data_IF_583790857842
#
_entry.id   IF_583790857842
#
_cell.length_a   1.000
_cell.length_b   1.000
_cell.length_c   1.000
_cell.angle_alpha   90.00
_cell.angle_beta   90.00
_cell.angle_gamma   90.00
#
_symmetry.space_group_name_H-M   'P 1'
#
loop_
_entity.id
_entity.type
_entity.pdbx_description
1 polymer ?
#
# COMPACT_ATOMS: atom_id res chain seq x y z
N UNK A 1 -83.18 -31.51 -19.75
CA UNK A 1 -82.87 -32.81 -19.43
C UNK A 1 -81.70 -32.66 -19.12
N UNK A 2 -81.72 -32.44 -17.42
CA UNK A 2 -80.38 -31.97 -16.13
C UNK A 2 -79.48 -33.05 -15.99
N UNK A 3 -78.69 -33.45 -16.58
CA UNK A 3 -77.75 -34.56 -16.24
C UNK A 3 -77.13 -34.52 -14.96
N UNK A 4 -78.16 -35.07 -13.74
CA UNK A 4 -77.76 -35.05 -12.69
C UNK A 4 -76.59 -36.67 -12.59
N UNK A 5 -75.39 -36.10 -12.57
CA UNK A 5 -74.11 -37.12 -12.62
C UNK A 5 -74.79 -38.17 -11.24
N UNK A 6 -74.76 -39.28 -10.94
CA UNK A 6 -75.15 -39.90 -9.88
C UNK A 6 -73.74 -39.52 -8.94
N UNK A 7 -73.99 -38.62 -7.66
CA UNK A 7 -73.14 -38.38 -6.48
C UNK A 7 -72.29 -39.57 -6.40
N UNK A 8 -72.04 -41.03 -6.18
CA UNK A 8 -71.14 -41.66 -6.39
C UNK A 8 -69.69 -41.75 -7.61
N UNK A 9 -70.24 -41.43 -8.64
CA UNK A 9 -68.69 -41.35 -10.07
C UNK A 9 -68.57 -39.11 -9.45
N UNK A 10 -68.97 -38.67 -8.40
CA UNK A 10 -68.59 -37.54 -8.66
C UNK A 10 -67.43 -37.48 -7.46
N UNK A 11 -67.91 -38.74 -6.47
CA UNK A 11 -66.86 -38.85 -5.24
C UNK A 11 -65.40 -39.54 -5.69
N UNK A 12 -65.56 -40.39 -6.93
CA UNK A 12 -64.77 -41.52 -7.37
C UNK A 12 -63.90 -40.19 -7.98
N UNK A 13 -64.41 -39.41 -9.31
CA UNK A 13 -63.47 -38.49 -9.18
C UNK A 13 -62.90 -37.62 -8.89
N UNK A 14 -63.13 -37.38 -7.68
CA UNK A 14 -62.69 -36.53 -6.58
C UNK A 14 -61.70 -37.21 -5.70
N UNK A 15 -61.79 -38.55 -5.68
CA UNK A 15 -60.89 -39.52 -5.03
C UNK A 15 -59.65 -39.83 -6.13
N UNK A 16 -59.86 -39.84 -7.11
CA UNK A 16 -58.95 -40.22 -8.64
C UNK A 16 -58.04 -38.71 -8.51
N UNK A 17 -58.75 -37.52 -8.44
CA UNK A 17 -57.92 -36.19 -8.57
C UNK A 17 -56.92 -35.90 -7.19
N UNK A 18 -57.33 -36.23 -6.20
CA UNK A 18 -57.01 -36.04 -5.31
C UNK A 18 -55.76 -37.07 -5.09
N UNK A 19 -55.75 -37.88 -5.70
CA UNK A 19 -54.61 -39.29 -6.19
C UNK A 19 -53.65 -38.66 -6.39
N UNK A 20 -54.09 -37.94 -7.93
CA UNK A 20 -53.03 -37.12 -8.86
C UNK A 20 -52.34 -36.18 -8.79
N UNK A 21 -53.43 -35.54 -7.57
CA UNK A 21 -52.30 -33.95 -7.02
C UNK A 21 -51.29 -34.48 -6.02
N UNK A 22 -51.42 -36.08 -4.99
CA UNK A 22 -50.31 -36.28 -4.38
C UNK A 22 -49.38 -36.72 -5.40
N UNK A 23 -49.36 -37.53 -6.46
CA UNK A 23 -48.62 -38.31 -7.32
C UNK A 23 -47.86 -37.05 -7.51
N UNK A 24 -48.69 -35.52 -8.29
CA UNK A 24 -47.50 -34.87 -8.74
C UNK A 24 -46.48 -33.69 -7.10
N UNK A 25 -47.24 -33.57 -6.20
CA UNK A 25 -46.37 -33.36 -5.16
C UNK A 25 -45.40 -33.85 -5.03
N UNK A 26 -45.31 -35.32 -5.25
CA UNK A 26 -44.19 -36.33 -5.12
C UNK A 26 -42.77 -35.90 -5.62
N UNK A 27 -43.93 -36.04 -6.87
CA UNK A 27 -42.78 -35.50 -8.12
C UNK A 27 -42.02 -34.63 -7.96
N UNK A 28 -42.65 -33.50 -7.49
CA UNK A 28 -42.44 -31.99 -7.65
C UNK A 28 -41.39 -31.88 -6.51
N UNK A 29 -41.48 -32.45 -4.84
CA UNK A 29 -40.50 -32.87 -3.73
C UNK A 29 -39.02 -33.40 -4.27
N UNK A 30 -39.97 -34.66 -4.67
CA UNK A 30 -38.10 -35.06 -5.69
C UNK A 30 -37.17 -34.55 -6.74
N UNK A 31 -38.35 -33.62 -7.29
CA UNK A 31 -37.24 -32.65 -8.16
C UNK A 31 -36.39 -31.89 -7.60
N UNK A 32 -37.13 -31.22 -6.24
CA UNK A 32 -36.29 -29.96 -5.19
C UNK A 32 -35.22 -30.55 -4.99
N UNK A 33 -35.40 -31.57 -4.13
CA UNK A 33 -34.56 -32.62 -3.76
C UNK A 33 -33.52 -32.69 -4.34
N UNK A 34 -33.43 -33.47 -5.72
CA UNK A 34 -32.49 -33.62 -6.86
C UNK A 34 -31.99 -32.15 -7.10
N UNK A 35 -32.60 -31.21 -7.83
CA UNK A 35 -31.91 -29.92 -7.75
C UNK A 35 -30.86 -29.39 -6.75
N UNK A 36 -31.44 -28.85 -5.70
CA UNK A 36 -30.80 -29.04 -4.47
C UNK A 36 -29.53 -29.28 -4.50
N UNK A 37 -29.70 -30.67 -4.19
CA UNK A 37 -28.36 -31.38 -3.82
C UNK A 37 -27.67 -31.42 -5.21
N UNK A 38 -27.96 -31.30 -6.31
CA UNK A 38 -26.66 -30.83 -7.46
C UNK A 38 -26.55 -29.61 -6.92
N UNK A 39 -27.38 -28.39 -7.11
CA UNK A 39 -26.33 -27.19 -6.32
C UNK A 39 -25.67 -26.97 -5.42
N UNK A 40 -25.89 -27.92 -3.91
CA UNK A 40 -24.60 -27.59 -3.29
C UNK A 40 -23.88 -28.80 -3.26
N UNK A 41 -23.56 -29.69 -4.41
CA UNK A 41 -22.52 -30.53 -4.77
C UNK A 41 -21.28 -29.16 -5.32
N UNK A 42 -21.79 -28.35 -6.26
CA UNK A 42 -21.47 -27.96 -6.95
C UNK A 42 -20.64 -26.78 -6.38
N UNK A 43 -21.35 -26.45 -5.09
CA UNK A 43 -20.65 -24.91 -4.42
C UNK A 43 -19.25 -25.76 -3.41
N UNK A 44 -19.67 -27.04 -3.07
CA UNK A 44 -18.83 -27.95 -1.81
C UNK A 44 -17.81 -28.07 -3.06
N UNK A 45 -17.92 -28.41 -4.16
CA UNK A 45 -16.44 -28.63 -5.48
C UNK A 45 -16.09 -27.30 -5.61
N UNK A 46 -16.77 -26.42 -5.91
CA UNK A 46 -16.12 -25.18 -5.63
C UNK A 46 -14.84 -24.55 -4.60
N UNK A 47 -15.79 -24.73 -3.08
CA UNK A 47 -14.83 -24.66 -1.90
C UNK A 47 -13.77 -25.37 -2.15
N UNK A 48 -14.05 -26.96 -2.19
CA UNK A 48 -12.88 -27.44 -2.01
C UNK A 48 -11.41 -27.23 -3.10
N UNK A 49 -11.86 -26.93 -4.51
CA UNK A 49 -11.30 -26.33 -5.45
C UNK A 49 -10.41 -25.14 -4.85
N UNK A 50 -11.06 -24.12 -4.31
CA UNK A 50 -10.52 -22.84 -3.59
C UNK A 50 -9.51 -23.25 -2.27
N UNK A 51 -9.74 -24.25 -1.94
CA UNK A 51 -9.30 -24.80 -0.93
C UNK A 51 -7.64 -25.38 -0.93
N UNK A 52 -7.95 -26.46 -1.79
CA UNK A 52 -6.64 -26.69 -2.37
C UNK A 52 -6.19 -26.07 -3.05
N UNK A 53 -6.62 -24.69 -4.03
CA UNK A 53 -5.69 -24.14 -4.94
C UNK A 53 -4.89 -22.80 -3.60
N UNK A 54 -5.37 -22.80 -2.40
CA UNK A 54 -4.79 -21.46 -0.87
C UNK A 54 -3.79 -22.64 -0.60
N UNK A 55 -4.23 -23.68 -0.46
CA UNK A 55 -3.01 -24.38 0.35
C UNK A 55 -1.96 -24.70 -0.52
N UNK A 56 -1.99 -24.85 -1.91
CA UNK A 56 -0.95 -24.67 -3.39
C UNK A 56 -0.39 -23.43 -2.81
N UNK A 57 -0.62 -22.46 -2.93
CA UNK A 57 -0.13 -21.19 -3.10
C UNK A 57 0.53 -20.93 -1.55
N UNK A 58 -0.01 -21.46 -0.69
CA UNK A 58 0.64 -21.46 0.55
C UNK A 58 1.86 -22.23 0.49
N UNK A 59 1.72 -23.63 -0.02
CA UNK A 59 2.57 -24.17 -0.27
C UNK A 59 4.22 -23.45 -0.88
N UNK A 60 3.66 -22.88 -2.22
CA UNK A 60 4.98 -22.04 -2.98
C UNK A 60 5.68 -21.09 -2.30
N UNK A 61 4.74 -20.59 -1.64
CA UNK A 61 5.38 -19.47 -0.81
C UNK A 61 6.34 -19.91 0.15
N UNK A 62 5.97 -20.43 1.01
CA UNK A 62 6.44 -20.85 1.92
C UNK A 62 8.41 -21.34 1.85
N UNK A 63 8.29 -22.44 -0.02
CA UNK A 63 9.54 -22.89 -0.17
C UNK A 63 10.17 -21.40 -1.14
N UNK A 64 9.26 -20.45 -1.49
CA UNK A 64 9.91 -19.48 -1.68
C UNK A 64 10.64 -18.21 -0.79
N UNK A 65 10.57 -18.49 0.32
CA UNK A 65 10.45 -17.52 1.65
C UNK A 65 11.82 -18.34 1.89
N UNK A 66 12.15 -20.09 2.19
CA UNK A 66 13.06 -20.54 2.30
C UNK A 66 14.12 -20.61 1.20
N UNK A 67 13.92 -20.28 0.40
CA UNK A 67 15.09 -19.97 -1.07
C UNK A 67 15.44 -18.57 -0.46
N UNK A 68 14.46 -17.24 -0.34
CA UNK A 68 15.04 -16.04 -0.17
C UNK A 68 16.05 -16.04 1.37
N UNK A 69 15.61 -16.73 2.24
CA UNK A 69 16.04 -17.00 3.63
C UNK A 69 17.91 -17.00 3.10
N UNK A 70 17.57 -18.22 2.29
CA UNK A 70 19.11 -18.92 2.08
C UNK A 70 19.96 -18.34 0.87
N UNK A 71 19.64 -17.30 0.42
CA UNK A 71 20.35 -16.20 -0.32
C UNK A 71 20.85 -15.20 0.36
N UNK A 72 20.05 -14.73 1.51
CA UNK A 72 20.30 -13.25 2.09
C UNK A 72 21.21 -14.30 2.78
N UNK A 73 21.22 -15.35 3.35
CA UNK A 73 22.25 -16.20 4.33
C UNK A 73 23.79 -15.95 3.75
N UNK A 74 23.51 -17.17 2.59
CA UNK A 74 24.83 -16.39 1.59
C UNK A 74 25.69 -15.21 1.41
N UNK A 75 24.62 -14.19 1.28
CA UNK A 75 24.96 -13.12 0.74
C UNK A 75 25.91 -12.17 2.14
N UNK A 76 25.23 -12.48 3.30
CA UNK A 76 25.81 -12.11 4.24
C UNK A 76 27.62 -12.25 5.01
N UNK A 77 26.82 -14.06 4.45
CA UNK A 77 28.85 -14.97 4.86
C UNK A 77 29.38 -14.17 3.76
N UNK A 78 29.20 -13.81 2.19
CA UNK A 78 30.35 -13.57 1.49
C UNK A 78 30.53 -11.98 2.21
N UNK A 79 29.77 -10.94 2.39
CA UNK A 79 29.94 -10.04 2.85
C UNK A 79 30.91 -9.79 4.30
N UNK A 80 30.78 -10.64 5.18
CA UNK A 80 31.19 -10.93 6.63
C UNK A 80 33.07 -11.42 5.93
N UNK A 81 33.12 -11.94 4.96
CA UNK A 81 34.05 -12.56 4.26
C UNK A 81 35.36 -11.05 4.15
N UNK A 82 34.41 -9.93 3.02
CA UNK A 82 35.10 -9.35 2.64
C UNK A 82 35.39 -8.06 3.68
N UNK A 83 34.53 -7.80 4.20
CA UNK A 83 35.13 -6.73 5.64
C UNK A 83 35.49 -7.76 6.59
N UNK A 84 35.69 -8.79 6.71
CA UNK A 84 37.14 -9.23 7.64
C UNK A 84 38.60 -9.34 6.52
N UNK A 85 38.72 -9.15 5.06
CA UNK A 85 39.29 -8.83 4.81
C UNK A 85 40.02 -8.02 4.39
N UNK A 86 39.31 -6.95 4.36
CA UNK A 86 38.97 -4.98 4.46
C UNK A 86 40.02 -4.53 5.50
N UNK A 87 39.31 -5.02 6.74
CA UNK A 87 39.88 -5.01 8.22
C UNK A 87 41.46 -5.27 8.43
N UNK A 88 41.65 -6.30 7.42
CA UNK A 88 42.81 -6.89 8.09
C UNK A 88 43.95 -6.21 6.65
N UNK A 89 43.77 -6.44 5.90
CA UNK A 89 44.31 -5.29 5.02
C UNK A 89 44.64 -4.02 5.40
N UNK A 90 43.47 -3.27 6.34
CA UNK A 90 43.72 -2.02 6.58
C UNK A 90 44.44 -1.78 7.94
N UNK A 91 44.41 -3.00 9.06
CA UNK A 91 45.52 -3.46 10.09
C UNK A 91 46.73 -3.52 9.88
N UNK A 92 47.13 -4.23 8.50
CA UNK A 92 48.33 -4.22 8.29
C UNK A 92 48.81 -3.43 7.53
N UNK A 93 48.30 -2.18 6.90
CA UNK A 93 48.09 -1.09 6.79
C UNK A 93 49.14 0.05 7.58
N UNK A 94 48.18 0.28 8.35
CA UNK A 94 48.45 0.79 9.73
C UNK A 94 49.52 0.38 10.39
N UNK A 95 49.93 -0.65 10.61
CA UNK A 95 51.23 -1.50 10.79
C UNK A 95 52.45 -1.07 10.30
N UNK A 96 52.41 -1.13 9.24
CA UNK A 96 53.22 -0.74 8.39
C UNK A 96 53.57 1.37 8.47
N UNK A 97 52.70 1.69 8.58
CA UNK A 97 52.59 3.32 8.94
C UNK A 97 53.48 3.56 10.12
N UNK A 98 52.84 2.77 11.24
CA UNK A 98 53.42 2.93 12.44
C UNK A 98 54.88 2.48 12.58
N UNK A 99 55.29 1.60 11.87
CA UNK A 99 56.51 1.27 12.01
C UNK A 99 57.25 1.95 11.14
N UNK A 100 57.28 2.57 10.49
CA UNK A 100 57.80 3.66 9.19
C UNK A 100 57.82 5.36 10.40
N UNK A 101 56.94 5.52 11.05
CA UNK A 101 56.69 6.49 12.06
C UNK A 101 57.45 5.96 13.22
N UNK A 102 58.07 5.24 13.64
CA UNK A 102 58.98 4.93 14.27
C UNK A 102 59.92 4.86 14.40
N UNK A 103 60.46 4.54 12.82
CA UNK A 103 61.74 4.42 12.34
C UNK A 103 62.50 6.24 11.61
N UNK A 104 61.74 6.64 11.77
CA UNK A 104 61.78 8.57 10.97
C UNK A 104 62.09 8.96 12.60
N UNK A 105 61.14 8.48 13.69
CA UNK A 105 61.44 9.48 15.06
C UNK A 105 62.74 8.87 15.92
N UNK A 106 63.20 7.71 15.65
CA UNK A 106 63.90 6.91 15.61
C UNK A 106 65.51 7.81 15.16
N UNK A 107 65.26 8.32 13.95
CA UNK A 107 66.01 8.88 12.79
C UNK A 107 66.33 10.52 13.42
N UNK A 108 65.51 10.83 13.97
CA UNK A 108 65.36 12.75 14.46
C UNK A 108 66.15 11.89 15.78
N UNK A 109 67.46 11.79 16.20
CA UNK A 109 68.10 12.19 17.30
C UNK A 109 67.70 12.69 17.85
N UNK A 110 67.37 13.36 19.26
CA UNK A 110 67.51 14.48 20.20
C UNK A 110 68.80 14.88 20.66
N UNK A 111 69.17 15.40 19.56
CA UNK A 111 70.08 17.00 20.07
C UNK A 111 70.19 16.94 21.06
N UNK A 112 69.93 17.40 22.12
CA UNK A 112 69.85 17.82 23.53
C UNK A 112 70.85 18.70 23.29
N UNK A 113 71.41 20.20 23.05
CA UNK A 113 72.28 20.94 22.95
C UNK A 113 71.43 21.98 23.48
N UNK A 114 71.85 22.05 25.13
CA UNK A 114 71.07 23.62 26.15
C UNK A 114 71.01 24.97 25.19
N UNK A 115 70.32 25.31 25.39
CA UNK A 115 70.20 26.68 25.05
C UNK A 115 71.43 27.94 25.05
N UNK A 116 71.19 29.24 24.31
CA UNK A 116 72.19 29.93 24.77
C UNK A 116 71.51 31.15 24.12
N UNK A 117 70.91 32.20 24.11
CA UNK A 117 71.82 33.41 23.36
C UNK A 117 70.86 33.90 21.91
N UNK A 118 70.02 34.13 21.99
CA UNK A 118 70.08 35.66 21.09
C UNK A 118 69.22 36.12 19.65
N UNK A 119 67.71 36.96 20.00
CA UNK A 119 67.07 37.54 19.01
C UNK A 119 67.57 37.83 17.35
N UNK A 120 66.56 37.43 16.54
CA UNK A 120 66.68 38.09 14.78
C UNK A 120 65.31 37.59 14.25
N UNK A 121 64.45 38.64 13.85
CA UNK A 121 63.39 38.50 12.72
C UNK A 121 63.68 38.88 11.44
N UNK A 122 63.56 37.71 10.58
CA UNK A 122 62.62 38.69 9.63
C UNK A 122 61.37 37.91 9.19
N UNK A 123 60.25 38.28 9.03
CA UNK A 123 59.37 39.43 8.09
C UNK A 123 59.49 38.82 6.81
N UNK A 124 57.93 38.63 6.16
CA UNK A 124 57.52 38.41 4.48
C UNK A 124 57.81 36.96 4.48
N UNK A 125 57.25 36.09 3.63
CA UNK A 125 56.04 37.01 2.17
C UNK A 125 54.53 36.16 2.29
N UNK A 126 53.13 36.71 2.26
CA UNK A 126 51.94 36.06 1.91
C UNK A 126 51.99 34.83 0.71
N UNK A 127 51.16 34.16 0.46
CA UNK A 127 50.03 33.54 -0.12
C UNK A 127 49.48 31.96 0.12
N UNK A 128 48.46 32.03 0.23
CA UNK A 128 47.55 30.40 0.03
C UNK A 128 48.05 30.04 -1.62
N UNK A 129 47.62 28.56 -1.23
CA UNK A 129 47.49 27.64 -2.57
C UNK A 129 45.87 27.18 -2.67
N UNK A 130 44.92 27.65 -3.59
CA UNK A 130 43.63 27.03 -4.04
C UNK A 130 42.76 25.56 -3.43
N UNK A 131 41.83 25.59 -2.82
CA UNK A 131 41.05 24.43 -3.56
C UNK A 131 41.47 23.33 -4.36
N UNK A 132 40.94 22.24 -4.07
CA UNK A 132 40.29 21.29 -4.19
C UNK A 132 39.05 20.94 -3.62
N UNK A 133 37.65 21.81 -4.04
CA UNK A 133 36.59 20.48 -3.78
C UNK A 133 36.40 19.24 -3.80
N UNK A 134 36.79 18.38 -2.97
CA UNK A 134 36.18 16.85 -3.21
C UNK A 134 34.61 17.28 -3.32
N UNK A 135 34.56 16.66 -4.80
CA UNK A 135 33.21 15.94 -5.48
C UNK A 135 32.78 14.95 -4.66
N UNK A 136 31.62 15.09 -3.48
CA UNK A 136 30.83 14.74 -3.49
C UNK A 136 30.30 14.22 -4.53
N UNK A 137 30.77 12.59 -4.91
CA UNK A 137 29.66 11.71 -5.70
C UNK A 137 28.50 11.49 -4.98
N UNK A 138 27.67 12.24 -5.07
CA UNK A 138 26.19 12.09 -4.80
C UNK A 138 25.93 11.53 -6.11
N UNK A 139 25.68 10.13 -5.74
CA UNK A 139 24.96 9.03 -7.25
C UNK A 139 23.54 9.62 -7.49
N UNK A 140 23.44 10.57 -8.45
CA UNK A 140 22.56 11.01 -9.51
C UNK A 140 21.27 9.85 -9.44
N UNK A 141 20.18 10.30 -7.85
CA UNK A 141 18.82 9.50 -7.69
C UNK A 141 18.44 9.63 -9.35
N UNK A 142 18.36 9.32 -10.25
CA UNK A 142 17.05 9.02 -11.15
C UNK A 142 15.70 9.01 -10.84
N UNK A 143 15.53 10.21 -10.82
CA UNK A 143 14.12 11.01 -10.53
C UNK A 143 13.14 9.71 -11.71
N UNK A 144 12.61 8.98 -11.07
CA UNK A 144 11.72 8.08 -12.22
C UNK A 144 10.81 8.87 -12.87
N UNK A 145 10.65 10.06 -12.17
CA UNK A 145 9.37 10.66 -12.63
C UNK A 145 9.58 12.11 -13.68
N UNK A 146 10.32 12.03 -14.17
CA UNK A 146 11.50 13.13 -15.19
C UNK A 146 11.08 12.95 -16.53
N UNK A 147 10.19 11.63 -17.21
CA UNK A 147 10.11 11.54 -18.64
C UNK A 147 8.78 10.46 -18.63
N UNK A 148 7.61 11.35 -18.88
CA UNK A 148 6.32 10.99 -19.08
C UNK A 148 5.63 11.96 -19.42
N UNK A 149 4.84 11.69 -20.84
CA UNK A 149 4.13 12.66 -21.37
C UNK A 149 2.58 11.69 -20.70
N UNK A 150 2.34 12.54 -19.90
CA UNK A 150 1.00 12.47 -18.70
C UNK A 150 -0.19 11.87 -19.76
N UNK A 151 -0.83 10.82 -19.86
CA UNK A 151 -1.19 10.33 -20.91
C UNK A 151 -2.99 11.07 -20.33
N UNK A 152 -3.13 11.90 -19.15
CA UNK A 152 -4.65 12.46 -18.75
C UNK A 152 -3.94 13.67 -18.13
N UNK A 153 -4.05 14.87 -19.17
CA UNK A 153 -3.79 16.19 -18.89
C UNK A 153 -5.06 16.64 -17.96
N UNK A 154 -6.21 16.42 -18.30
CA UNK A 154 -7.49 16.41 -17.31
C UNK A 154 -7.21 16.40 -15.72
N UNK A 155 -6.28 15.19 -15.34
CA UNK A 155 -5.98 14.75 -13.95
C UNK A 155 -5.41 16.53 -13.20
N UNK A 156 -4.28 16.32 -13.76
CA UNK A 156 -3.46 17.40 -13.94
C UNK A 156 -4.18 19.16 -13.18
N UNK A 157 -5.11 18.83 -13.83
CA UNK A 157 -6.00 20.42 -14.18
C UNK A 157 -7.10 19.89 -12.84
N UNK A 158 -7.70 18.78 -12.50
CA UNK A 158 -8.31 18.24 -11.34
C UNK A 158 -7.64 18.70 -10.34
N UNK A 159 -6.40 17.85 -9.49
CA UNK A 159 -5.68 18.38 -8.56
C UNK A 159 -4.61 20.12 -8.40
N UNK A 160 -4.22 20.85 -9.47
CA UNK A 160 -4.24 22.50 -9.73
C UNK A 160 -5.70 23.21 -9.30
N UNK A 161 -6.78 22.73 -9.60
CA UNK A 161 -8.15 22.96 -9.04
C UNK A 161 -8.38 22.56 -7.46
N UNK A 162 -7.78 21.64 -7.11
CA UNK A 162 -8.46 21.02 -5.41
C UNK A 162 -9.48 20.41 -5.63
N UNK A 163 -9.94 19.93 -6.52
CA UNK A 163 -11.49 19.47 -7.02
C UNK A 163 -11.37 17.55 -6.77
N UNK A 164 -11.62 17.51 -5.60
CA UNK A 164 -12.13 16.10 -5.13
C UNK A 164 -12.77 15.24 -6.12
N UNK A 165 -14.27 16.44 -5.75
CA UNK A 165 -15.38 15.56 -6.64
C UNK A 165 -14.99 15.40 -8.12
N UNK A 166 -14.54 16.14 -8.61
CA UNK A 166 -14.21 15.64 -10.34
C UNK A 166 -13.36 14.92 -10.02
N UNK A 167 -12.43 14.55 -9.04
CA UNK A 167 -11.05 13.75 -9.09
C UNK A 167 -11.95 12.23 -8.75
N UNK A 168 -13.14 11.83 -8.28
CA UNK A 168 -13.53 10.93 -7.88
C UNK A 168 -14.36 10.63 -8.93
N UNK A 169 -14.80 11.49 -9.82
CA UNK A 169 -15.88 11.21 -11.00
C UNK A 169 -14.92 11.00 -11.98
N UNK A 170 -14.21 11.26 -12.59
CA UNK A 170 -12.91 10.63 -13.42
C UNK A 170 -12.19 9.50 -13.19
N UNK A 171 -11.95 9.20 -11.92
CA UNK A 171 -11.50 7.82 -11.44
C UNK A 171 -12.67 6.76 -11.69
N UNK A 172 -13.83 7.18 -11.50
CA UNK A 172 -15.26 6.16 -11.96
C UNK A 172 -15.42 5.85 -12.88
N UNK A 173 -15.27 7.33 -13.87
CA UNK A 173 -15.52 6.96 -15.30
C UNK A 173 -14.71 6.51 -16.40
N UNK A 174 -12.89 6.09 -15.75
CA UNK A 174 -11.83 5.65 -16.21
C UNK A 174 -11.80 4.33 -15.53
N UNK A 175 -12.84 3.50 -14.95
CA UNK A 175 -12.29 2.28 -14.04
C UNK A 175 -11.21 1.19 -15.24
N UNK A 176 -11.69 1.06 -15.67
CA UNK A 176 -10.95 -0.05 -17.23
C UNK A 176 -9.37 0.40 -17.06
N UNK A 177 -8.75 1.22 -16.74
CA UNK A 177 -7.59 1.77 -16.72
C UNK A 177 -6.96 2.48 -15.62
N UNK A 178 -7.88 1.66 -14.79
CA UNK A 178 -7.11 1.96 -12.88
C UNK A 178 -6.15 1.89 -12.71
N UNK A 179 -5.04 0.60 -13.60
CA UNK A 179 -3.56 -0.03 -13.40
C UNK A 179 -2.65 1.78 -13.35
N UNK A 180 -2.81 1.84 -15.16
CA UNK A 180 -2.44 3.26 -15.64
C UNK A 180 -2.75 4.40 -14.38
N UNK A 181 -4.02 4.78 -14.06
CA UNK A 181 -4.72 6.18 -13.22
C UNK A 181 -3.44 5.76 -12.07
N UNK A 182 -3.33 4.42 -11.12
CA UNK A 182 -2.60 4.53 -10.26
C UNK A 182 -0.71 5.08 -10.40
N UNK A 183 -0.54 4.52 -11.92
CA UNK A 183 0.77 5.08 -11.81
C UNK A 183 1.00 6.74 -11.92
N UNK A 184 -0.05 7.59 -12.40
CA UNK A 184 -0.36 8.66 -13.33
C UNK A 184 -0.67 9.36 -12.39
N UNK A 185 -1.54 8.92 -11.24
CA UNK A 185 -2.45 10.00 -9.90
C UNK A 185 -1.01 10.52 -9.25
N UNK A 186 0.02 9.63 -8.65
CA UNK A 186 1.19 10.79 -8.08
C UNK A 186 1.56 11.66 -8.52
N UNK A 187 1.86 10.98 -9.59
CA UNK A 187 2.50 12.75 -10.70
C UNK A 187 1.21 13.87 -11.18
N UNK A 188 -0.01 13.74 -10.90
CA UNK A 188 -0.69 14.57 -10.83
C UNK A 188 -0.96 15.48 -9.74
N UNK A 189 -0.54 14.64 -8.63
CA UNK A 189 -1.35 15.59 -7.40
C UNK A 189 0.05 15.89 -7.11
N UNK A 190 1.10 16.02 -7.73
CA UNK A 190 2.54 17.37 -7.41
C UNK A 190 1.94 18.57 -7.89
N UNK A 191 0.60 18.68 -8.90
CA UNK A 191 0.24 19.90 -9.39
C UNK A 191 -0.61 20.62 -8.55
N UNK A 192 -0.96 19.61 -7.22
CA UNK A 192 -1.60 20.31 -6.29
C UNK A 192 -1.10 21.08 -5.54
N UNK A 193 -1.94 22.49 -5.04
CA UNK A 193 -1.71 23.34 -4.00
C UNK A 193 -1.25 22.69 -2.83
N UNK A 194 -1.98 21.82 -2.17
CA UNK A 194 -1.42 20.96 -1.48
C UNK A 194 -1.91 19.79 -1.63
N UNK A 195 -1.18 18.62 -1.85
CA UNK A 195 -2.00 17.36 -2.13
C UNK A 195 -2.50 16.60 -0.98
N UNK A 196 -2.20 16.61 0.05
CA UNK A 196 -1.91 16.00 1.09
C UNK A 196 -3.83 16.25 1.82
N UNK A 197 -4.11 18.01 1.50
CA UNK A 197 -5.45 18.26 1.76
C UNK A 197 -6.19 17.96 1.07
N UNK A 198 -6.37 17.56 -0.69
CA UNK A 198 -6.77 17.21 -1.87
C UNK A 198 -7.29 16.04 -1.38
N UNK A 199 -6.33 15.27 -1.03
CA UNK A 199 -6.88 13.51 -0.48
C UNK A 199 -7.85 13.52 0.66
N UNK A 200 -7.33 14.18 1.51
CA UNK A 200 -8.57 14.45 2.74
C UNK A 200 -9.81 14.84 2.47
N UNK A 201 -9.92 16.10 1.45
CA UNK A 201 -10.98 16.49 1.20
C UNK A 201 -12.01 15.06 0.47
N UNK A 202 -11.28 14.55 -0.47
CA UNK A 202 -11.96 13.01 -1.09
C UNK A 202 -12.31 12.28 -0.16
N UNK A 203 -12.22 12.37 1.50
CA UNK A 203 -12.44 11.18 2.22
C UNK A 203 -13.83 11.60 2.76
N UNK A 204 -14.41 13.01 2.91
CA UNK A 204 -15.82 13.42 3.06
C UNK A 204 -16.93 12.24 3.09
N UNK A 205 -17.22 11.74 2.07
CA UNK A 205 -18.56 10.80 1.60
C UNK A 205 -17.78 9.75 2.27
N UNK A 206 -17.12 9.19 2.75
CA UNK A 206 -16.18 8.02 2.69
C UNK A 206 -17.60 7.38 3.48
N UNK A 207 -17.72 8.07 4.78
CA UNK A 207 -18.93 7.30 5.98
C UNK A 207 -20.04 8.19 5.99
N UNK A 208 -21.24 7.83 4.60
CA UNK A 208 -22.36 9.02 4.24
C UNK A 208 -22.79 9.92 5.59
N UNK A 209 -23.82 11.06 5.85
CA UNK A 209 -24.30 11.04 7.09
C UNK A 209 -25.54 10.55 7.46
N UNK A 210 -26.40 9.93 6.40
CA UNK A 210 -27.41 9.58 6.50
C UNK A 210 -27.74 8.00 6.25
N UNK A 211 -28.15 7.04 6.15
CA UNK A 211 -27.65 5.69 5.91
C UNK A 211 -29.18 4.91 5.72
N UNK A 212 -29.98 5.42 4.43
CA UNK A 212 -31.43 4.74 3.87
C UNK A 212 -30.99 3.26 3.18
N UNK A 213 -30.71 2.63 4.16
CA UNK A 213 -30.82 1.11 3.57
C UNK A 213 -31.72 0.27 3.02
N UNK A 214 -31.91 0.72 1.71
CA UNK A 214 -33.02 0.19 0.39
C UNK A 214 -32.59 -0.07 -0.60
N UNK A 215 -31.66 0.14 -0.85
CA UNK A 215 -31.29 -0.06 -2.16
C UNK A 215 -29.68 -0.94 -2.60
N UNK A 216 -29.57 -2.02 -3.45
CA UNK A 216 -28.18 -3.09 -3.43
C UNK A 216 -27.32 -2.33 -4.73
N UNK A 217 -27.98 -1.25 -5.20
CA UNK A 217 -27.30 -0.26 -6.26
C UNK A 217 -26.68 0.62 -5.33
N UNK A 218 -26.96 1.07 -4.39
CA UNK A 218 -26.47 2.28 -3.53
C UNK A 218 -24.95 1.72 -2.85
N UNK A 219 -25.02 0.61 -2.50
CA UNK A 219 -23.98 -0.29 -2.02
C UNK A 219 -22.85 -0.08 -3.10
N UNK A 220 -22.79 -0.57 -4.29
CA UNK A 220 -22.11 -0.55 -5.08
C UNK A 220 -21.38 0.65 -5.41
N UNK A 221 -22.17 1.77 -5.52
CA UNK A 221 -21.70 3.00 -5.85
C UNK A 221 -20.77 3.92 -4.55
N UNK A 222 -21.37 3.42 -3.38
CA UNK A 222 -20.56 3.34 -1.80
C UNK A 222 -19.19 2.73 -1.57
N UNK A 223 -18.83 1.47 -2.37
CA UNK A 223 -18.10 0.32 -2.37
C UNK A 223 -16.86 0.76 -3.66
N UNK A 224 -17.50 1.62 -4.60
CA UNK A 224 -16.56 2.50 -5.86
C UNK A 224 -15.82 3.77 -5.32
N UNK A 225 -16.54 4.38 -4.23
CA UNK A 225 -16.41 5.66 -3.51
C UNK A 225 -15.27 5.29 -2.85
N UNK A 226 -15.51 4.41 -1.54
CA UNK A 226 -14.32 4.17 -1.17
C UNK A 226 -12.98 3.19 -1.50
N UNK A 227 -12.99 2.58 -2.74
CA UNK A 227 -11.87 1.85 -3.25
C UNK A 227 -10.87 3.08 -3.46
N UNK A 228 -11.81 4.07 -3.87
CA UNK A 228 -11.63 5.42 -4.85
C UNK A 228 -10.82 6.25 -3.78
N UNK A 229 -11.16 6.41 -2.60
CA UNK A 229 -10.58 6.83 -1.45
C UNK A 229 -9.22 6.71 -1.19
N UNK A 230 -9.39 5.01 -0.87
CA UNK A 230 -7.81 4.64 -0.01
C UNK A 230 -7.41 4.41 -1.58
N UNK A 231 -7.12 4.24 -2.65
CA UNK A 231 -6.60 4.58 -3.91
C UNK A 231 -5.94 5.41 -3.79
N UNK A 232 -6.62 6.54 -3.40
CA UNK A 232 -5.79 8.18 -3.46
C UNK A 232 -4.82 8.64 -2.57
N UNK A 233 -5.33 7.32 -1.37
CA UNK A 233 -4.16 7.66 -0.38
C UNK A 233 -3.28 6.75 -0.16
N UNK A 234 -3.49 5.61 -0.84
CA UNK A 234 -2.19 4.98 -1.33
C UNK A 234 -0.99 5.58 -2.46
N UNK A 235 -1.61 6.59 -3.34
CA UNK A 235 -1.35 7.04 -4.22
C UNK A 235 -0.38 8.69 -3.75
N UNK A 236 -1.11 9.60 -2.42
CA UNK A 236 -0.35 9.81 -1.68
C UNK A 236 0.68 9.37 -1.02
N UNK A 237 0.84 8.30 -0.54
CA UNK A 237 1.75 7.27 0.19
C UNK A 237 3.03 7.61 -0.81
N UNK A 238 2.61 6.98 -2.07
CA UNK A 238 3.54 6.78 -3.29
C UNK A 238 4.23 7.97 -2.97
N UNK A 239 3.59 9.46 -3.57
CA UNK A 239 4.35 10.87 -3.34
C UNK A 239 5.64 10.90 -2.54
N UNK A 240 4.55 10.73 -1.20
CA UNK A 240 5.48 11.16 0.00
C UNK A 240 6.98 10.25 0.04
N UNK A 241 6.51 8.98 -0.12
CA UNK A 241 8.12 7.88 -0.18
C UNK A 241 8.88 8.34 -1.28
N UNK A 242 8.58 9.02 -2.26
CA UNK A 242 9.59 9.35 -3.55
C UNK A 242 10.13 10.47 -3.42
N UNK A 243 9.27 11.54 -2.09
CA UNK A 243 9.50 12.93 -2.28
C UNK A 243 10.97 13.26 -0.90
N UNK A 244 11.72 14.23 -0.99
CA UNK A 244 13.18 14.33 -0.08
C UNK A 244 11.76 14.69 1.05
N UNK A 245 13.22 14.46 2.59
CA UNK A 245 12.01 14.54 3.93
C UNK A 245 11.84 15.85 4.24
N UNK A 246 12.77 17.06 3.58
CA UNK A 246 12.38 18.49 4.08
C UNK A 246 11.03 19.16 3.09
N UNK A 247 10.46 18.53 1.81
CA UNK A 247 9.96 18.42 0.70
C UNK A 247 8.63 18.06 1.33
N UNK A 248 9.01 16.71 2.39
CA UNK A 248 7.76 16.02 2.87
C UNK A 248 6.68 16.80 3.92
N UNK A 249 7.81 17.64 4.77
CA UNK A 249 7.34 18.50 6.04
C UNK A 249 6.20 19.73 4.85
N UNK A 250 6.22 19.81 3.97
CA UNK A 250 5.65 21.10 3.67
C UNK A 250 4.40 20.78 2.40
N UNK A 251 4.97 19.29 2.39
CA UNK A 251 3.28 18.58 1.93
C UNK A 251 2.37 18.54 2.60
N UNK A 252 3.11 17.62 3.64
CA UNK A 252 1.99 17.37 5.16
C UNK A 252 1.80 18.40 6.38
N UNK A 253 1.14 19.32 6.15
CA UNK A 253 1.26 19.93 7.15
C UNK A 253 0.61 19.56 8.66
N UNK A 254 1.00 20.57 10.01
CA UNK A 254 0.48 19.69 11.51
C UNK A 254 -1.33 20.58 11.34
N UNK A 255 -1.50 21.14 10.25
CA UNK A 255 -3.23 21.51 10.63
C UNK A 255 -3.76 20.15 9.56
N UNK A 256 -3.18 19.59 8.39
CA UNK A 256 -3.57 18.33 7.75
C UNK A 256 -3.16 16.94 8.59
N UNK A 257 -2.47 17.29 9.37
CA UNK A 257 -2.40 15.86 10.59
C UNK A 257 -3.50 15.97 11.32
N UNK A 258 -3.82 16.83 11.71
CA UNK A 258 -5.07 17.43 12.63
C UNK A 258 -5.80 16.55 12.64
N UNK A 259 -6.36 17.10 11.32
CA UNK A 259 -7.50 17.02 10.55
C UNK A 259 -7.61 15.06 10.06
N UNK A 260 -6.96 15.11 9.57
CA UNK A 260 -6.75 13.50 9.41
C UNK A 260 -7.07 12.67 10.94
N UNK A 261 -6.35 13.17 11.70
CA UNK A 261 -6.81 12.00 13.03
C UNK A 261 -8.15 12.71 13.73
N UNK A 262 -8.51 13.76 13.01
CA UNK A 262 -9.75 14.49 13.44
C UNK A 262 -11.24 13.36 12.81
N UNK A 263 -11.00 13.17 11.40
CA UNK A 263 -11.85 11.93 10.90
C UNK A 263 -11.59 10.68 11.08
N UNK A 264 -10.02 10.23 11.88
CA UNK A 264 -9.89 9.08 12.16
C UNK A 264 -10.89 8.67 13.04
N UNK A 265 -10.58 9.72 14.26
CA UNK A 265 -11.46 9.34 15.65
C UNK A 265 -12.79 9.34 15.44
N UNK A 266 -13.40 10.03 14.34
CA UNK A 266 -15.09 10.08 13.77
C UNK A 266 -15.13 8.96 13.46
N UNK A 267 -14.46 8.14 12.34
CA UNK A 267 -14.86 7.00 12.00
C UNK A 267 -14.48 5.62 12.68
N UNK A 268 -13.78 5.77 14.36
CA UNK A 268 -13.49 4.95 14.91
C UNK A 268 -15.09 4.43 15.61
N UNK A 269 -15.60 5.46 16.11
CA UNK A 269 -17.14 4.75 16.82
C UNK A 269 -18.22 3.99 15.38
N UNK A 270 -18.23 4.27 14.37
CA UNK A 270 -18.37 4.15 13.39
C UNK A 270 -18.10 2.38 12.98
N UNK A 271 -16.65 1.66 13.15
CA UNK A 271 -16.15 1.36 12.77
C UNK A 271 -16.16 0.01 13.81
N UNK A 272 -16.26 0.33 15.04
CA UNK A 272 -16.78 -0.08 16.66
C UNK A 272 -18.01 -0.74 16.49
N UNK A 273 -18.88 -0.11 15.83
CA UNK A 273 -20.21 -0.61 15.61
C UNK A 273 -20.45 -1.54 15.02
N UNK A 274 -19.62 -1.67 13.55
CA UNK A 274 -19.92 -2.86 12.68
C UNK A 274 -19.51 -4.41 13.40
N UNK A 275 -20.51 -5.58 12.93
CA UNK A 275 -20.08 -6.47 13.22
C UNK A 275 -19.51 -7.36 12.82
N UNK A 276 -18.64 -7.92 12.84
CA UNK A 276 -17.52 -8.68 12.56
C UNK A 276 -17.84 -9.94 11.45
N UNK A 277 -18.70 -9.79 11.32
CA UNK A 277 -19.64 -11.17 10.36
C UNK A 277 -19.91 -10.36 8.94
N UNK A 278 -20.13 -9.24 8.83
CA UNK A 278 -20.19 -8.66 7.30
C UNK A 278 -19.14 -8.24 6.20
N UNK A 279 -19.17 -9.50 5.76
CA UNK A 279 -18.13 -9.59 4.26
C UNK A 279 -18.46 -8.42 3.46
N UNK A 280 -18.82 -7.42 3.87
CA UNK A 280 -19.50 -6.66 2.41
C UNK A 280 -18.66 -5.53 2.48
N UNK A 281 -17.98 -4.78 3.15
CA UNK A 281 -17.62 -3.36 3.57
C UNK A 281 -16.34 -3.04 4.52
N UNK A 282 -16.11 -4.25 5.49
CA UNK A 282 -15.72 -3.65 7.39
C UNK A 282 -14.04 -3.60 7.21
N UNK A 283 -13.60 -4.13 5.90
CA UNK A 283 -12.18 -4.54 5.68
C UNK A 283 -11.53 -3.05 4.97
N UNK A 284 -12.25 -2.55 4.27
CA UNK A 284 -12.12 -1.24 3.43
C UNK A 284 -11.84 -0.30 4.22
N UNK A 285 -13.06 -0.07 5.19
CA UNK A 285 -12.75 0.37 6.55
C UNK A 285 -12.21 0.51 7.53
N UNK A 286 -11.44 -0.46 7.80
CA UNK A 286 -10.61 -0.83 8.59
C UNK A 286 -9.07 -0.41 8.58
N UNK A 287 -9.11 -0.80 6.93
CA UNK A 287 -7.79 -0.59 6.19
C UNK A 287 -8.03 1.55 5.74
N UNK A 288 -8.62 1.89 5.80
CA UNK A 288 -8.81 3.74 5.68
C UNK A 288 -8.74 4.05 6.75
N UNK A 289 -9.42 3.20 8.15
CA UNK A 289 -8.80 3.78 9.31
C UNK A 289 -7.58 3.88 9.71
N UNK A 290 -6.95 2.87 9.92
CA UNK A 290 -5.80 2.73 10.11
C UNK A 290 -4.52 3.46 9.22
N UNK A 291 -5.25 3.58 8.38
CA UNK A 291 -4.28 4.44 6.65
C UNK A 291 -4.38 5.74 7.27
N UNK A 292 -5.51 6.76 8.00
CA UNK A 292 -5.82 7.80 8.39
C UNK A 292 -4.80 8.24 9.94
N UNK A 293 -5.49 6.99 10.10
CA UNK A 293 -4.75 6.97 11.73
C UNK A 293 -3.42 6.88 12.34
N UNK A 294 -2.51 6.68 11.42
CA UNK A 294 -1.20 6.87 11.74
C UNK A 294 -0.19 5.79 10.67
N UNK A 295 -0.67 5.05 9.68
CA UNK A 295 0.89 4.51 9.05
C UNK A 295 1.13 6.00 7.92
N UNK A 296 0.12 7.24 7.06
CA UNK A 296 0.63 8.11 6.20
C UNK A 296 1.09 9.22 7.04
N UNK A 297 0.39 9.33 7.96
CA UNK A 297 0.49 10.56 8.58
C UNK A 297 1.28 10.96 9.46
N UNK A 298 1.77 10.07 10.34
CA UNK A 298 2.46 10.08 11.80
C UNK A 298 4.04 9.37 11.14
N UNK A 299 4.30 8.65 9.76
CA UNK A 299 5.49 8.56 9.38
C UNK A 299 6.15 9.20 8.84
N UNK A 300 5.75 10.72 8.42
CA UNK A 300 6.51 11.53 7.81
C UNK A 300 6.37 13.04 8.31
#
# INVERSE_FOLDING_TARGET
MEDTEPVATLMDSTTSKIQQLQKAFAELESHRAVTLNLKWKEIEEHFHGLERSLKRRFHELEDQEKQYETKNRRAREILEKQEAAVVAKEQASLEKLQEKQDAAVFAIKPSAVPYDGQCESPTIDDQPPDAMTAESNLGEIIDPFENGNLEYPQLVKLCEQMDSEGLHKFISDNRKNLAVLKEEIPHALKSAVNPAQLVLNSLEDFYPKEVSNVDGKKDSTLLGLRRTCIMLMECLSILLMYTDLISVSDLVSEDVKGQAKAIAEEWKPKLDSLDVDANNGNSLEAHAFFTTSGHLWDCF
#
